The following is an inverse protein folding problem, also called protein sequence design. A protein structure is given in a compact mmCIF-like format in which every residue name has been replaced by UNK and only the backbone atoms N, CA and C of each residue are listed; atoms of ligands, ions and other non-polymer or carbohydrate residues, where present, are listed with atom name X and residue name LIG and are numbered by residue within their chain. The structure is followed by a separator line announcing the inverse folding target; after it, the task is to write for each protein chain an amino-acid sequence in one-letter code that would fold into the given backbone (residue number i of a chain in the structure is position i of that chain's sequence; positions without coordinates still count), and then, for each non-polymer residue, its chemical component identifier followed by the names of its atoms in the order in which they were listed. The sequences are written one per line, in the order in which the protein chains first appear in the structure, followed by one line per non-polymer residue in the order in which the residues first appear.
data_IF_563454423380
#
_entry.id   IF_563454423380
#
_cell.length_a   1.000
_cell.length_b   1.000
_cell.length_c   1.000
_cell.angle_alpha   90.00
_cell.angle_beta   90.00
_cell.angle_gamma   90.00
#
_symmetry.space_group_name_H-M   'P 1'
#
loop_
_entity.id
_entity.type
_entity.pdbx_description
1 polymer ?
#
# COMPACT_ATOMS: atom_id res chain seq x y z
N UNK A 1 37.08 23.98 -18.86
CA UNK A 1 35.90 24.28 -18.85
C UNK A 1 35.47 23.21 -19.95
N UNK A 2 34.30 21.87 -19.71
CA UNK A 2 33.36 21.87 -20.55
C UNK A 2 32.82 20.86 -19.58
N UNK A 3 31.45 21.43 -19.41
CA UNK A 3 30.56 20.94 -18.23
C UNK A 3 29.79 19.88 -19.32
N UNK A 4 29.84 18.39 -19.29
CA UNK A 4 29.12 17.61 -20.13
C UNK A 4 27.77 17.71 -18.93
N UNK A 5 26.73 18.32 -19.84
CA UNK A 5 25.63 17.81 -19.02
C UNK A 5 24.85 16.30 -18.97
N UNK A 6 25.40 15.15 -17.69
CA UNK A 6 24.41 14.26 -18.01
C UNK A 6 22.79 14.75 -17.88
N UNK A 7 22.33 14.29 -18.61
CA UNK A 7 20.85 14.84 -18.61
C UNK A 7 19.62 13.40 -17.90
N UNK A 8 19.46 14.28 -16.48
CA UNK A 8 18.49 13.53 -15.65
C UNK A 8 17.61 12.35 -15.84
N UNK A 9 17.73 11.20 -15.84
CA UNK A 9 16.52 10.05 -16.11
C UNK A 9 15.52 9.93 -14.72
N UNK A 10 14.96 11.54 -14.76
CA UNK A 10 13.99 11.61 -13.48
C UNK A 10 12.27 12.13 -14.35
N UNK A 11 11.66 10.42 -14.36
CA UNK A 11 10.10 11.07 -14.57
C UNK A 11 9.76 9.57 -14.93
N UNK A 12 10.58 8.60 -15.19
CA UNK A 12 9.47 7.27 -15.48
C UNK A 12 8.77 6.61 -14.45
N UNK A 13 7.50 6.95 -14.65
CA UNK A 13 6.34 6.20 -13.59
C UNK A 13 6.75 4.42 -13.88
N UNK A 14 7.72 4.10 -12.82
CA UNK A 14 7.03 2.38 -12.50
C UNK A 14 6.14 2.07 -13.09
N UNK A 15 5.50 1.79 -13.96
CA UNK A 15 4.48 1.06 -14.59
C UNK A 15 4.82 -0.60 -14.05
N UNK A 16 4.27 -1.01 -12.83
CA UNK A 16 4.76 -2.80 -12.78
C UNK A 16 3.35 -2.93 -12.90
N UNK A 17 3.56 -3.23 -15.01
CA UNK A 17 2.14 -4.38 -14.81
C UNK A 17 2.84 -5.94 -14.95
N UNK A 18 1.93 -6.02 -13.87
CA UNK A 18 1.55 -7.09 -13.05
C UNK A 18 0.85 -7.65 -14.00
N UNK A 19 1.55 -8.68 -14.43
CA UNK A 19 0.94 -9.84 -15.03
C UNK A 19 -0.82 -10.52 -14.20
N UNK A 20 -1.46 -10.83 -15.00
CA UNK A 20 -2.54 -11.49 -13.67
C UNK A 20 -1.98 -12.84 -13.12
N UNK A 21 -1.93 -12.74 -12.16
CA UNK A 21 -1.28 -14.20 -11.73
C UNK A 21 -1.67 -14.43 -9.86
N UNK A 22 -1.49 -15.88 -9.35
CA UNK A 22 -2.37 -16.22 -8.53
C UNK A 22 -1.07 -16.16 -7.07
N UNK A 23 -1.43 -15.91 -5.86
CA UNK A 23 -0.77 -15.64 -4.85
C UNK A 23 -1.27 -16.45 -3.79
N UNK A 24 -0.14 -17.30 -2.80
CA UNK A 24 -0.63 -18.13 -1.85
C UNK A 24 -0.27 -16.80 -1.14
N UNK A 25 -0.97 -17.12 0.29
CA UNK A 25 -0.10 -16.75 1.66
C UNK A 25 -0.24 -17.05 2.61
N UNK A 26 -0.24 -16.78 3.59
CA UNK A 26 0.59 -17.60 5.24
C UNK A 26 -0.63 -18.57 5.56
N UNK A 27 -1.79 -18.05 5.31
CA UNK A 27 -3.15 -19.08 5.51
C UNK A 27 -3.09 -20.20 4.45
N UNK A 28 -2.37 -19.95 3.40
CA UNK A 28 -2.75 -21.20 2.35
C UNK A 28 -3.42 -21.15 1.22
N UNK A 29 -4.80 -19.86 1.16
CA UNK A 29 -5.44 -19.11 0.61
C UNK A 29 -5.08 -18.69 -0.68
N UNK A 30 -5.67 -19.09 -1.64
CA UNK A 30 -5.13 -18.82 -3.02
C UNK A 30 -5.82 -17.39 -3.54
N UNK A 31 -5.22 -16.43 -3.71
CA UNK A 31 -5.82 -15.16 -4.11
C UNK A 31 -4.98 -14.72 -5.34
N UNK A 32 -6.23 -14.23 -6.42
CA UNK A 32 -5.90 -14.13 -7.72
C UNK A 32 -6.15 -12.41 -7.79
N UNK A 33 -4.96 -12.08 -8.16
CA UNK A 33 -4.97 -10.56 -9.07
C UNK A 33 -4.44 -10.33 -9.81
N UNK A 34 -5.60 -9.93 -10.79
CA UNK A 34 -5.99 -9.61 -11.98
C UNK A 34 -4.92 -8.05 -12.72
N UNK A 35 -4.72 -7.66 -11.53
CA UNK A 35 -3.96 -6.18 -11.97
C UNK A 35 -3.78 -5.83 -10.31
N UNK A 36 -2.50 -5.01 -10.41
CA UNK A 36 -1.75 -4.68 -9.50
C UNK A 36 -2.88 -3.65 -8.13
N UNK A 37 -3.24 -3.98 -6.67
CA UNK A 37 -4.37 -2.99 -5.98
C UNK A 37 -3.43 -1.80 -5.89
N UNK A 38 -4.59 -0.81 -5.45
CA UNK A 38 -4.64 0.42 -5.69
C UNK A 38 -5.17 0.66 -4.75
N UNK A 39 -6.24 0.25 -3.73
CA UNK A 39 -6.61 0.70 -2.66
C UNK A 39 -6.18 -0.18 -1.45
N UNK A 40 -5.45 0.05 -0.53
CA UNK A 40 -4.98 -1.25 0.32
C UNK A 40 -5.20 -0.56 1.80
N UNK A 41 -5.93 -1.26 3.09
CA UNK A 41 -6.20 -1.13 4.12
C UNK A 41 -5.12 -2.07 4.29
N UNK A 42 -4.29 -1.33 5.89
CA UNK A 42 -3.53 -2.25 5.87
C UNK A 42 -3.58 -2.07 7.85
N UNK A 43 -3.82 -3.27 8.47
CA UNK A 43 -4.03 -3.85 10.00
C UNK A 43 -2.78 -3.78 10.72
N UNK A 44 -1.87 -3.23 10.43
CA UNK A 44 -0.38 -3.36 11.12
C UNK A 44 0.40 -2.41 10.86
N UNK A 45 1.10 -1.78 12.41
CA UNK A 45 2.00 -0.63 11.95
C UNK A 45 2.88 -1.48 10.83
N UNK A 46 3.55 -2.60 11.49
CA UNK A 46 4.87 -2.55 10.34
C UNK A 46 4.43 -2.97 9.07
N UNK A 47 3.46 -3.27 8.46
CA UNK A 47 2.66 -3.11 7.29
C UNK A 47 2.80 -1.59 6.49
N UNK A 48 2.47 -1.25 7.15
CA UNK A 48 2.03 0.54 7.14
C UNK A 48 3.97 0.95 6.98
N UNK A 49 4.60 0.61 7.53
CA UNK A 49 5.82 1.38 8.19
C UNK A 49 6.38 0.55 6.57
N UNK A 50 6.72 -0.33 5.50
CA UNK A 50 6.53 -1.19 4.56
C UNK A 50 6.50 -0.53 3.23
N UNK A 51 4.79 -0.20 3.41
CA UNK A 51 4.25 0.25 2.50
C UNK A 51 4.64 1.69 2.04
N UNK A 52 5.01 2.76 2.92
CA UNK A 52 5.66 3.82 3.11
C UNK A 52 7.24 3.77 2.19
N UNK A 53 7.86 2.59 2.98
CA UNK A 53 9.15 2.34 2.65
C UNK A 53 9.35 2.11 0.95
N UNK A 54 8.55 1.45 1.01
CA UNK A 54 9.10 1.03 -1.01
C UNK A 54 8.10 2.16 -1.74
N UNK A 55 7.53 3.47 -1.23
CA UNK A 55 6.78 4.19 -2.26
C UNK A 55 5.54 4.32 -2.52
N UNK A 56 4.26 3.29 -1.98
CA UNK A 56 2.52 3.06 -2.22
C UNK A 56 2.35 3.71 -0.61
N UNK A 57 2.56 4.92 -0.73
CA UNK A 57 1.71 5.38 0.54
C UNK A 57 0.70 6.29 -0.19
N UNK A 58 0.72 6.32 -1.59
CA UNK A 58 -0.57 7.06 -1.96
C UNK A 58 -1.78 5.91 -2.27
N UNK A 59 -1.52 4.37 -2.14
CA UNK A 59 -2.55 3.15 -2.50
C UNK A 59 -3.25 3.35 -0.68
N UNK A 60 -2.66 3.34 0.01
CA UNK A 60 -2.96 3.18 1.41
C UNK A 60 -4.22 4.05 1.86
N UNK A 61 -5.42 3.18 2.02
CA UNK A 61 -6.93 4.20 2.11
C UNK A 61 -7.08 3.64 3.52
N UNK A 62 -6.69 2.87 4.07
CA UNK A 62 -6.84 2.97 5.67
C UNK A 62 -6.16 2.29 6.04
N UNK A 63 -5.75 2.38 7.71
CA UNK A 63 -4.64 2.28 9.03
C UNK A 63 -5.39 1.81 10.21
N UNK A 64 -4.55 0.96 11.37
CA UNK A 64 -5.28 0.78 12.61
C UNK A 64 -4.76 2.52 13.69
N UNK A 65 -5.08 2.17 14.39
CA UNK A 65 -5.01 3.27 15.12
C UNK A 65 -3.56 3.61 16.25
N UNK A 66 -3.16 2.49 15.87
CA UNK A 66 -1.80 2.25 16.15
C UNK A 66 -0.43 3.07 15.17
N UNK A 67 -1.05 2.76 14.02
CA UNK A 67 -0.10 3.55 12.72
C UNK A 67 0.31 4.75 12.66
N UNK A 68 1.52 5.31 13.12
CA UNK A 68 1.48 6.41 13.56
C UNK A 68 3.02 7.29 13.07
N UNK A 69 3.78 6.06 12.50
CA UNK A 69 4.56 6.49 11.27
C UNK A 69 4.86 5.85 10.37
N UNK A 70 5.68 6.41 9.50
CA UNK A 70 5.48 7.79 8.90
C UNK A 70 4.55 8.95 9.59
N UNK A 71 5.19 10.32 9.79
CA UNK A 71 3.60 11.30 10.24
C UNK A 71 2.53 10.99 9.53
N UNK A 72 2.75 11.31 8.37
CA UNK A 72 1.65 10.96 7.33
C UNK A 72 0.89 9.50 7.50
N UNK A 73 1.41 8.69 8.20
CA UNK A 73 0.20 7.47 8.22
C UNK A 73 -1.02 8.01 9.23
N UNK A 74 -0.88 9.25 10.30
CA UNK A 74 -1.55 9.80 11.44
C UNK A 74 -2.85 10.22 10.47
N UNK A 75 -2.29 10.50 9.22
CA UNK A 75 -3.41 11.54 8.40
C UNK A 75 -4.66 10.41 7.74
N UNK A 76 -4.21 9.49 7.59
CA UNK A 76 -5.00 8.04 7.07
C UNK A 76 -6.22 7.32 7.52
N UNK A 77 -7.77 7.33 6.94
CA UNK A 77 -8.39 6.72 8.22
C UNK A 77 -8.04 5.66 9.00
N UNK A 78 -9.07 5.81 10.19
CA UNK A 78 -8.89 4.65 11.22
C UNK A 78 -9.31 3.45 10.88
N UNK A 79 -9.12 2.26 10.79
CA UNK A 79 -10.10 1.11 10.61
C UNK A 79 -10.64 0.76 12.09
N UNK A 80 -9.73 0.76 12.87
CA UNK A 80 -9.56 -0.62 13.97
C UNK A 80 -8.44 -1.27 14.36
N UNK A 81 -8.45 -2.21 15.18
CA UNK A 81 -6.99 -2.84 15.63
C UNK A 81 -7.19 -4.32 15.65
N UNK A 82 -7.25 -5.06 17.00
CA UNK A 82 -8.03 -5.93 17.38
C UNK A 82 -8.65 -6.69 17.16
N UNK A 83 -9.64 -6.15 16.85
CA UNK A 83 -11.37 -6.26 16.04
C UNK A 83 -11.53 -4.76 15.20
N UNK A 84 -11.39 -5.14 13.59
CA UNK A 84 -11.03 -4.33 12.75
C UNK A 84 -12.48 -3.50 12.35
N UNK A 85 -13.12 -2.38 12.33
CA UNK A 85 -14.24 -2.22 12.40
C UNK A 85 -14.43 -2.41 10.28
N UNK A 86 -15.39 -3.39 10.20
CA UNK A 86 -15.94 -3.74 8.97
C UNK A 86 -16.66 -3.28 8.37
N UNK A 87 -17.36 -1.90 8.70
CA UNK A 87 -18.39 -1.41 8.27
C UNK A 87 -17.45 -0.10 7.27
N UNK A 88 -16.07 0.53 8.25
CA UNK A 88 -15.52 1.71 7.80
C UNK A 88 -14.05 0.93 6.72
N UNK A 89 -13.78 -0.15 6.70
CA UNK A 89 -13.06 -1.02 5.87
C UNK A 89 -13.79 -1.28 4.59
N UNK A 90 -15.32 -1.55 4.73
CA UNK A 90 -16.27 -1.98 2.97
C UNK A 90 -16.57 -0.50 2.86
N UNK A 91 -16.29 0.29 3.53
CA UNK A 91 -16.68 2.13 3.13
C UNK A 91 -15.63 2.49 1.92
N UNK A 92 -14.57 2.00 2.35
CA UNK A 92 -13.42 2.78 1.96
C UNK A 92 -13.15 1.54 0.44
N UNK A 93 -13.97 0.50 0.61
CA UNK A 93 -13.92 -0.09 -1.08
C UNK A 93 -12.10 -0.60 -1.24
N UNK A 94 -11.70 -1.03 -0.64
CA UNK A 94 -10.40 -1.36 -0.69
C UNK A 94 -10.41 -3.10 -1.88
N UNK A 95 -9.01 -3.13 -2.36
CA UNK A 95 -8.65 -4.14 -3.38
C UNK A 95 -7.78 -5.02 -2.63
N UNK A 96 -6.95 -4.78 -2.03
CA UNK A 96 -6.48 -5.52 -0.67
C UNK A 96 -6.35 -5.38 0.69
N UNK A 97 -6.72 -6.09 1.46
CA UNK A 97 -6.28 -6.11 2.69
C UNK A 97 -5.06 -6.80 3.28
N UNK A 98 -4.32 -6.06 4.06
CA UNK A 98 -2.79 -6.70 4.85
C UNK A 98 -3.14 -6.86 5.99
#
# INVERSE_FOLDING_TARGET
MTRRQQGILTGMPFMANITPRTFVDDLGRKIFLAKAPTRVVSLAPSITEILYAIGLNDEIVGVTEFCDYPPAAKEKPKVGYAQPNIEAIVTLQPDLVL
#
